data_IF_814414909682
#
_entry.id   IF_814414909682
#
_cell.length_a   1.000
_cell.length_b   1.000
_cell.length_c   1.000
_cell.angle_alpha   90.00
_cell.angle_beta   90.00
_cell.angle_gamma   90.00
#
_symmetry.space_group_name_H-M   'P 1'
#
loop_
_entity.id
_entity.type
_entity.pdbx_description
1 polymer ?
#
# COMPACT_ATOMS: atom_id res chain seq x y z
N UNK A 1 9.27 -18.34 -19.30
CA UNK A 1 10.21 -17.45 -19.07
C UNK A 1 9.80 -16.03 -19.45
N UNK A 2 9.78 -15.41 -20.49
CA UNK A 2 9.39 -14.45 -20.61
C UNK A 2 7.94 -13.47 -20.34
N UNK A 3 7.06 -14.45 -20.01
CA UNK A 3 5.95 -14.36 -19.56
C UNK A 3 5.48 -14.15 -18.09
N UNK A 4 5.79 -14.68 -16.91
CA UNK A 4 6.40 -14.79 -15.80
C UNK A 4 6.95 -13.41 -15.67
N UNK A 5 7.73 -12.78 -16.40
CA UNK A 5 8.64 -11.70 -16.04
C UNK A 5 7.58 -10.48 -15.67
N UNK A 6 6.74 -10.51 -16.94
CA UNK A 6 6.07 -9.77 -17.13
C UNK A 6 4.15 -9.63 -16.66
N UNK A 7 4.33 -10.29 -16.12
CA UNK A 7 2.99 -10.71 -15.05
C UNK A 7 3.23 -10.51 -13.85
N UNK A 8 4.80 -10.41 -13.41
CA UNK A 8 4.99 -10.20 -11.60
C UNK A 8 5.33 -8.43 -11.89
N UNK A 9 6.23 -7.75 -13.48
CA UNK A 9 6.38 -6.49 -13.67
C UNK A 9 4.45 -5.76 -13.24
N UNK A 10 3.49 -6.32 -13.96
CA UNK A 10 2.65 -5.82 -14.24
C UNK A 10 1.58 -6.37 -12.16
N UNK A 11 1.99 -7.18 -11.81
CA UNK A 11 1.85 -7.24 -10.16
C UNK A 11 2.43 -6.38 -9.09
N UNK A 12 3.47 -5.36 -9.40
CA UNK A 12 4.33 -4.83 -8.85
C UNK A 12 3.65 -3.56 -8.95
N UNK A 13 3.61 -2.82 -10.93
CA UNK A 13 3.05 -1.65 -10.97
C UNK A 13 1.49 -1.56 -10.21
N UNK A 14 0.38 -2.78 -9.92
CA UNK A 14 -0.21 -3.06 -9.39
C UNK A 14 0.00 -2.70 -8.07
N UNK A 15 0.77 -2.88 -7.35
CA UNK A 15 0.96 -2.63 -5.87
C UNK A 15 1.38 -1.10 -5.26
N UNK A 16 2.36 -0.99 -6.78
CA UNK A 16 2.82 1.04 -6.32
C UNK A 16 1.87 1.72 -6.90
N UNK A 17 0.48 1.52 -7.67
CA UNK A 17 -0.84 2.27 -7.81
C UNK A 17 -1.57 1.68 -6.55
N UNK A 18 -1.73 0.81 -5.78
CA UNK A 18 -2.59 1.14 -4.68
C UNK A 18 -1.79 1.80 -3.56
N UNK A 19 -0.22 1.37 -3.56
CA UNK A 19 0.27 2.61 -2.54
C UNK A 19 0.90 3.88 -2.48
N UNK A 20 0.35 4.00 -4.14
CA UNK A 20 -0.14 5.52 -4.51
C UNK A 20 -1.58 6.20 -3.85
N UNK A 21 -2.41 5.30 -4.08
CA UNK A 21 -3.14 5.45 -4.17
C UNK A 21 -3.63 5.98 -2.59
N UNK A 22 -3.37 5.32 -1.25
CA UNK A 22 -3.32 5.13 -0.21
C UNK A 22 -2.69 6.91 0.54
N UNK A 23 -0.89 7.29 -0.34
CA UNK A 23 0.09 8.33 -0.49
C UNK A 23 -1.32 9.39 -1.34
N UNK A 24 -1.49 9.78 -2.26
CA UNK A 24 -2.22 10.91 -2.59
C UNK A 24 -3.42 11.30 -2.80
N UNK A 25 -3.94 11.78 -1.22
CA UNK A 25 -5.15 11.47 -0.66
C UNK A 25 -5.21 13.16 -0.77
N UNK A 26 -4.73 14.06 -2.12
CA UNK A 26 -5.30 15.57 -2.07
C UNK A 26 -7.07 15.83 -2.64
N UNK A 27 -7.99 14.40 -3.14
CA UNK A 27 -9.10 15.29 -3.39
C UNK A 27 -10.02 14.00 -4.52
N UNK A 28 -10.83 13.60 -4.32
CA UNK A 28 -11.80 13.05 -3.74
C UNK A 28 -12.67 11.63 -3.50
N UNK A 29 -11.77 10.80 -3.88
CA UNK A 29 -11.75 9.32 -4.57
C UNK A 29 -12.15 8.08 -3.41
N UNK A 30 -11.54 8.33 -2.57
CA UNK A 30 -11.72 6.86 -1.73
C UNK A 30 -10.55 7.78 -0.53
N UNK A 31 -11.06 8.31 0.88
CA UNK A 31 -9.95 8.93 1.70
C UNK A 31 -9.72 7.60 2.62
N UNK A 32 -11.02 6.22 2.75
CA UNK A 32 -10.45 4.86 3.01
C UNK A 32 -11.35 4.10 2.57
N UNK A 33 -11.98 3.44 2.08
CA UNK A 33 -12.56 1.96 2.21
C UNK A 33 -12.23 0.85 1.99
N UNK A 34 -12.98 -0.20 2.37
CA UNK A 34 -12.60 -1.77 1.99
C UNK A 34 -12.03 -1.88 0.67
N UNK A 35 -12.20 -1.53 -0.39
CA UNK A 35 -12.20 -1.54 -1.90
C UNK A 35 -10.11 -1.14 -1.98
N UNK A 36 -9.93 0.43 -0.93
CA UNK A 36 -8.29 0.79 -0.97
C UNK A 36 -7.76 -0.10 0.21
N UNK A 37 -7.95 -0.80 1.28
CA UNK A 37 -7.35 -1.62 1.58
C UNK A 37 -7.08 -3.12 0.96
N UNK A 38 -8.50 -4.14 0.27
CA UNK A 38 -7.83 -5.04 0.07
C UNK A 38 -6.82 -4.75 -1.77
N UNK A 39 -7.00 -3.46 -2.28
CA UNK A 39 -6.14 -3.24 -3.48
C UNK A 39 -4.82 -3.25 -3.18
N UNK A 40 -4.47 -2.55 -1.57
CA UNK A 40 -3.45 -3.05 -1.10
C UNK A 40 -2.58 -4.68 -0.52
N UNK A 41 -3.94 -4.96 -0.30
CA UNK A 41 -3.48 -6.31 0.78
C UNK A 41 -3.39 -7.49 -0.71
N UNK A 42 -3.75 -7.42 -1.55
CA UNK A 42 -3.94 -8.48 -2.50
C UNK A 42 -2.77 -8.62 -3.08
N UNK A 43 -1.83 -7.74 -3.33
CA UNK A 43 -0.54 -7.68 -3.40
C UNK A 43 0.81 -7.84 -2.78
N UNK A 44 0.39 -7.57 -1.91
CA UNK A 44 1.09 -7.13 -0.93
C UNK A 44 1.84 -8.81 -0.34
N UNK A 45 1.18 -9.54 0.14
CA UNK A 45 1.97 -10.63 0.65
C UNK A 45 3.34 -11.11 -0.63
N UNK A 46 2.74 -11.51 -1.81
CA UNK A 46 3.96 -11.26 -2.78
C UNK A 46 5.11 -10.49 -2.99
N UNK A 47 4.62 -9.41 -2.84
CA UNK A 47 5.80 -8.36 -2.79
C UNK A 47 6.61 -7.85 -1.79
N UNK A 48 5.78 -8.30 -0.04
CA UNK A 48 6.98 -7.89 0.70
C UNK A 48 7.50 -9.10 1.14
N UNK A 49 7.73 -10.23 -0.21
CA UNK A 49 8.55 -11.22 0.17
C UNK A 49 9.42 -11.24 -1.34
N UNK A 50 9.57 -10.13 -2.00
CA UNK A 50 10.23 -9.70 -3.21
C UNK A 50 11.98 -9.42 -2.54
N UNK A 51 13.03 -10.68 -2.76
CA UNK A 51 14.52 -10.37 -2.78
C UNK A 51 14.99 -8.64 -3.58
N UNK A 52 14.24 -8.36 -4.17
CA UNK A 52 14.50 -7.05 -4.75
C UNK A 52 14.55 -6.22 -3.87
N UNK A 53 13.46 -6.18 -2.50
CA UNK A 53 13.14 -5.15 -1.69
C UNK A 53 14.69 -5.57 -0.12
N UNK A 54 15.04 -4.30 0.25
CA UNK A 54 15.66 -4.28 1.17
C UNK A 54 14.97 -4.73 2.30
N UNK A 55 15.76 -4.83 3.40
CA UNK A 55 15.54 -5.06 5.10
C UNK A 55 14.08 -4.26 5.26
N UNK A 56 15.27 -3.11 5.25
CA UNK A 56 14.30 -1.73 5.52
C UNK A 56 13.08 -1.19 4.92
N UNK A 57 12.80 -1.61 3.53
CA UNK A 57 11.63 -1.60 2.74
C UNK A 57 10.51 -2.72 2.91
N UNK A 58 11.07 -3.78 3.35
CA UNK A 58 10.16 -4.97 3.80
C UNK A 58 9.72 -4.60 5.02
N UNK A 59 10.41 -4.12 5.81
CA UNK A 59 10.10 -3.77 7.47
C UNK A 59 9.04 -2.46 7.64
N UNK A 60 9.19 -1.85 6.74
CA UNK A 60 8.16 -0.63 5.85
C UNK A 60 6.79 -0.92 5.15
N UNK A 61 7.36 -2.00 4.62
CA UNK A 61 6.11 -2.57 3.66
C UNK A 61 4.75 -3.03 5.22
N UNK A 62 5.34 -3.96 6.12
CA UNK A 62 4.91 -4.70 7.08
C UNK A 62 4.39 -3.97 8.44
N UNK A 63 5.15 -2.38 8.48
CA UNK A 63 4.35 -1.37 9.65
C UNK A 63 3.45 -1.21 8.68
N UNK A 64 3.27 -0.35 7.50
CA UNK A 64 2.39 0.36 6.66
C UNK A 64 1.16 -1.06 6.72
N UNK A 65 1.24 -2.39 6.22
CA UNK A 65 0.09 -3.45 6.52
C UNK A 65 -0.64 -3.25 8.13
N UNK A 66 0.31 -3.13 9.10
CA UNK A 66 -0.49 -3.32 10.70
C UNK A 66 -1.12 -2.23 11.02
N UNK A 67 -0.74 -0.79 10.35
CA UNK A 67 -1.05 0.46 10.35
C UNK A 67 -2.60 0.11 9.90
N UNK A 68 -2.66 -0.12 8.65
CA UNK A 68 -3.59 -0.38 8.08
C UNK A 68 -4.86 -1.45 8.28
N UNK A 69 -4.41 -2.25 9.37
CA UNK A 69 -5.41 -3.28 9.80
C UNK A 69 -5.72 -3.20 11.05
N UNK A 70 -4.62 -2.01 12.10
CA UNK A 70 -5.03 -1.64 13.25
C UNK A 70 -6.39 -0.46 13.12
N UNK A 71 -6.20 0.25 11.91
CA UNK A 71 -7.08 0.85 10.72
C UNK A 71 -8.43 0.87 11.03
N UNK A 72 -8.56 -0.19 9.72
CA UNK A 72 -9.66 -1.25 9.76
C UNK A 72 -10.54 -1.56 10.87
N UNK A 73 -9.50 -2.19 11.79
CA UNK A 73 -10.11 -2.89 12.95
C UNK A 73 -11.00 -1.58 14.00
N UNK A 74 -10.54 -0.64 13.77
CA UNK A 74 -11.20 0.64 14.34
C UNK A 74 -12.41 1.20 13.85
N UNK A 75 -12.23 1.02 12.76
CA UNK A 75 -13.62 1.68 11.78
C UNK A 75 -14.34 0.58 10.76
N UNK A 76 -14.51 -0.46 10.86
CA UNK A 76 -15.16 -1.67 10.41
C UNK A 76 -16.87 -1.42 10.66
N UNK A 77 -17.01 -0.81 12.22
CA UNK A 77 -17.94 -0.61 12.35
C UNK A 77 -18.63 0.54 12.84
N UNK A 78 -18.19 1.62 11.84
CA UNK A 78 -18.31 2.61 11.98
C UNK A 78 -18.77 3.45 10.17
N UNK A 79 -20.28 3.76 10.09
CA UNK A 79 -20.41 4.80 8.98
C UNK A 79 -19.99 5.95 9.27
N UNK A 80 -18.39 6.35 9.17
CA UNK A 80 -17.55 7.73 9.49
C UNK A 80 -18.20 8.18 7.92
N UNK A 81 -18.33 9.92 7.91
CA UNK A 81 -18.50 10.63 6.73
C UNK A 81 -16.62 10.56 5.93
N UNK A 82 -16.72 11.09 4.48
CA UNK A 82 -15.32 10.82 4.18
C UNK A 82 -14.83 11.98 4.66
N UNK A 83 -15.47 13.12 5.06
CA UNK A 83 -15.05 14.27 5.77
C UNK A 83 -14.20 13.83 7.38
N UNK A 84 -14.66 12.78 8.29
CA UNK A 84 -14.40 12.39 9.68
C UNK A 84 -12.48 11.97 9.07
N UNK A 85 -12.67 10.96 8.31
CA UNK A 85 -11.17 10.10 7.81
C UNK A 85 -10.28 11.23 7.34
N UNK A 86 -11.26 12.10 6.64
CA UNK A 86 -9.90 13.43 6.22
C UNK A 86 -9.20 13.73 6.99
N UNK A 87 -9.74 13.88 7.83
CA UNK A 87 -9.52 15.11 9.20
C UNK A 87 -8.86 13.82 10.33
N UNK A 88 -8.75 12.59 9.83
CA UNK A 88 -8.54 10.99 11.32
C UNK A 88 -6.58 11.46 11.07
N UNK A 89 -5.98 11.91 12.54
CA UNK A 89 -4.76 11.77 12.68
C UNK A 89 -4.06 10.55 12.59
N UNK A 90 -4.56 9.34 12.51
CA UNK A 90 -4.40 8.44 12.55
C UNK A 90 -4.05 7.68 10.47
N UNK A 91 -5.14 8.22 10.00
CA UNK A 91 -5.32 7.73 8.59
C UNK A 91 -4.09 9.16 8.06
N UNK A 92 -3.83 9.98 8.28
CA UNK A 92 -3.06 11.17 7.63
C UNK A 92 -1.37 10.41 8.09
N UNK A 93 -1.26 9.90 9.06
CA UNK A 93 -0.09 9.17 9.60
C UNK A 93 0.36 7.64 8.63
N UNK A 94 -0.79 7.18 8.41
CA UNK A 94 -1.12 6.23 7.17
C UNK A 94 -0.29 6.63 5.57
N UNK A 95 -0.95 7.62 5.56
CA UNK A 95 -0.68 8.52 4.39
C UNK A 95 0.68 9.26 4.30
N UNK A 96 1.22 9.28 5.31
CA UNK A 96 2.41 10.15 4.89
C UNK A 96 3.58 9.40 5.42
N UNK A 97 3.10 7.99 5.60
CA UNK A 97 3.79 6.89 5.94
C UNK A 97 3.87 5.82 4.16
N UNK A 98 3.16 6.20 3.63
CA UNK A 98 2.53 5.10 2.42
C UNK A 98 3.31 5.84 1.84
N UNK A 99 3.13 7.82 1.55
CA UNK A 99 3.63 8.71 0.34
C UNK A 99 5.50 8.11 0.69
N UNK A 100 6.26 8.08 2.17
CA UNK A 100 7.50 7.92 1.99
C UNK A 100 8.05 6.45 1.31
N UNK A 101 7.38 5.31 1.68
CA UNK A 101 7.36 3.94 1.34
C UNK A 101 7.14 4.03 -0.26
N UNK A 102 6.38 4.91 -0.99
CA UNK A 102 6.45 5.04 -2.69
C UNK A 102 7.82 5.25 -2.93
N UNK A 103 7.57 6.49 -2.30
CA UNK A 103 9.06 7.13 -3.08
C UNK A 103 10.33 6.30 -2.76
N UNK A 104 10.03 5.54 -1.62
CA UNK A 104 11.50 4.56 -1.76
C UNK A 104 11.40 3.28 -2.34
N UNK A 105 10.39 2.87 -2.89
CA UNK A 105 9.81 1.74 -3.56
C UNK A 105 9.94 1.93 -5.25
N UNK A 106 9.50 3.38 -5.39
CA UNK A 106 8.84 3.48 -7.01
C UNK A 106 10.15 3.46 -8.05
N UNK A 107 11.20 3.05 -7.22
CA UNK A 107 12.38 2.80 -8.25
C UNK A 107 13.31 1.45 -7.94
N UNK A 108 12.67 0.25 -7.76
CA UNK A 108 13.33 -0.79 -7.50
C UNK A 108 12.71 -1.45 -8.16
N UNK A 109 13.71 -2.21 -9.37
CA UNK A 109 13.19 -3.20 -9.94
C UNK A 109 13.55 -5.09 -9.90
N UNK A 110 12.32 -5.44 -10.60
CA UNK A 110 12.03 -6.55 -10.37
C UNK A 110 13.36 -7.29 -10.67
N UNK A 111 13.87 -8.38 -9.69
CA UNK A 111 14.64 -9.12 -9.86
C UNK A 111 14.30 -10.31 -9.65
N UNK A 112 14.84 -11.64 -10.89
CA UNK A 112 14.64 -12.86 -10.88
C UNK A 112 14.49 -13.23 -9.64
N UNK A 113 14.25 -14.67 -8.85
CA UNK A 113 14.72 -15.47 -7.77
C UNK A 113 15.30 -16.58 -8.45
N UNK A 114 16.55 -16.50 -8.94
CA UNK A 114 17.40 -17.61 -9.40
C UNK A 114 16.88 -18.75 -8.39
#
# INVERSE_FOLDING_TARGET
>A
MIELEKELEGFYNYFLRSLQAIADDENPGKVWSIELYEDFFSPYEAVVTWKALSENQQHGLKLLADMMDAYRLTYDDKEKIDDEIRNDPKWDQIRIFAKKLYNDLKHVKYVPNE
#
